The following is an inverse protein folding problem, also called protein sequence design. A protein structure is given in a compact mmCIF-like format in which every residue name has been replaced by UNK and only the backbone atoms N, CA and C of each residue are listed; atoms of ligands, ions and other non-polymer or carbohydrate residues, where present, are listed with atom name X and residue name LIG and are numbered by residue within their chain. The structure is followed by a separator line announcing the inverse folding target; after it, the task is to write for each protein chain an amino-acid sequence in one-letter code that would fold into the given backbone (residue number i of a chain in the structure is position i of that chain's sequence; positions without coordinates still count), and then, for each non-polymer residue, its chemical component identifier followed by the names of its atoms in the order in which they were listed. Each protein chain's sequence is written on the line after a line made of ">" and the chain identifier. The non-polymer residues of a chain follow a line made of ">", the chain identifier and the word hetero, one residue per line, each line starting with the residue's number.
data_IF_607470552203
#
_entry.id   IF_607470552203
#
_cell.length_a   1.000
_cell.length_b   1.000
_cell.length_c   1.000
_cell.angle_alpha   90.00
_cell.angle_beta   90.00
_cell.angle_gamma   90.00
#
_symmetry.space_group_name_H-M   'P 1'
#
loop_
_entity.id
_entity.type
_entity.pdbx_description
1 polymer ?
#
# COMPACT_ATOMS: atom_id res chain seq x y z
N UNK A 1 -8.83 -14.82 13.35
CA UNK A 1 -8.97 -15.09 12.03
C UNK A 1 -7.60 -15.55 10.92
N UNK A 2 -7.80 -16.10 9.78
CA UNK A 2 -7.07 -15.97 9.03
C UNK A 2 -6.80 -14.86 8.03
N UNK A 3 -5.65 -15.14 7.84
CA UNK A 3 -5.14 -14.03 6.30
C UNK A 3 -5.86 -13.77 5.43
N UNK A 4 -6.40 -14.66 5.04
CA UNK A 4 -7.05 -14.27 3.60
C UNK A 4 -8.43 -14.24 4.11
N UNK A 5 -9.22 -13.98 5.22
CA UNK A 5 -10.90 -13.83 5.31
C UNK A 5 -10.26 -12.29 5.74
N UNK A 6 -9.20 -11.90 6.56
CA UNK A 6 -9.50 -10.45 7.15
C UNK A 6 -8.90 -9.41 5.77
N UNK A 7 -8.52 -9.89 4.84
CA UNK A 7 -7.98 -9.37 3.70
C UNK A 7 -9.22 -9.23 2.52
N UNK A 8 -10.05 -10.42 2.20
CA UNK A 8 -10.96 -10.63 1.14
C UNK A 8 -12.16 -10.11 1.50
N UNK A 9 -12.81 -10.73 2.74
CA UNK A 9 -13.90 -11.13 3.33
C UNK A 9 -13.84 -9.42 3.87
N UNK A 10 -13.15 -8.60 5.19
CA UNK A 10 -14.05 -7.76 5.95
C UNK A 10 -13.40 -6.12 5.06
N UNK A 11 -12.59 -6.29 4.68
CA UNK A 11 -12.12 -5.07 3.98
C UNK A 11 -13.21 -4.64 2.95
N UNK A 12 -14.12 -3.67 3.08
CA UNK A 12 -15.56 -3.17 1.94
C UNK A 12 -14.81 -2.38 1.20
N UNK A 13 -14.09 -1.72 1.29
CA UNK A 13 -13.60 -0.74 0.33
C UNK A 13 -11.68 -1.01 -0.47
N UNK A 14 -11.72 -0.34 -1.50
CA UNK A 14 -10.27 -0.98 -2.35
C UNK A 14 -9.23 -0.29 -1.40
N UNK A 15 -9.44 0.61 -0.89
CA UNK A 15 -8.15 1.62 -0.67
C UNK A 15 -7.51 0.55 0.68
N UNK A 16 -8.72 0.73 1.68
CA UNK A 16 -8.33 -0.19 3.14
C UNK A 16 -7.67 -1.38 2.33
N UNK A 17 -8.12 -2.27 1.52
CA UNK A 17 -7.26 -3.22 1.04
C UNK A 17 -5.67 -3.05 0.34
N UNK A 18 -6.02 -2.11 -0.29
CA UNK A 18 -4.62 -1.55 -0.90
C UNK A 18 -3.31 -1.19 0.13
N UNK A 19 -4.43 -0.68 1.16
CA UNK A 19 -3.28 -0.06 2.31
C UNK A 19 -2.57 -1.45 2.89
N UNK A 20 -3.32 -2.38 3.35
CA UNK A 20 -3.14 -3.15 4.70
C UNK A 20 -1.95 -4.12 3.61
N UNK A 21 -2.23 -4.24 2.46
CA UNK A 21 -1.49 -4.95 1.59
C UNK A 21 -0.19 -4.83 1.71
N UNK A 22 -0.28 -3.24 1.00
CA UNK A 22 1.18 -2.06 0.71
C UNK A 22 1.87 -2.25 2.33
N UNK A 23 1.50 -2.37 3.33
CA UNK A 23 1.87 -2.24 4.64
C UNK A 23 2.53 -3.67 5.04
N UNK A 24 1.24 -4.67 4.84
CA UNK A 24 1.67 -6.06 4.80
C UNK A 24 3.21 -7.00 4.49
N UNK A 25 3.20 -6.28 2.98
CA UNK A 25 4.35 -6.83 2.39
C UNK A 25 5.43 -5.81 2.70
N UNK A 26 5.52 -4.47 2.56
CA UNK A 26 6.15 -3.62 3.36
C UNK A 26 7.12 -4.27 4.59
N UNK A 27 6.55 -4.66 5.03
CA UNK A 27 6.93 -4.61 6.67
C UNK A 27 7.24 -6.41 7.09
N UNK A 28 6.78 -7.08 5.84
CA UNK A 28 7.01 -8.64 6.30
C UNK A 28 8.26 -9.07 6.05
N UNK A 29 9.13 -8.52 5.67
CA UNK A 29 10.15 -9.56 5.12
C UNK A 29 10.29 -10.68 4.47
N UNK A 30 9.05 -10.79 3.01
CA UNK A 30 9.01 -11.74 2.91
C UNK A 30 10.39 -12.15 1.71
N UNK A 31 11.06 -11.24 1.35
CA UNK A 31 12.09 -11.47 0.33
C UNK A 31 13.85 -10.64 0.75
N UNK A 32 14.32 -10.82 0.28
CA UNK A 32 16.07 -10.91 0.96
C UNK A 32 16.51 -9.17 0.51
N UNK A 33 15.74 -9.02 -0.36
CA UNK A 33 15.66 -7.56 -1.07
C UNK A 33 14.56 -7.28 -1.71
N UNK A 34 14.26 -5.25 -1.56
CA UNK A 34 13.01 -4.93 -2.77
C UNK A 34 11.37 -5.23 -1.92
N UNK A 35 11.56 -5.53 -0.79
CA UNK A 35 10.06 -5.44 -0.30
C UNK A 35 9.49 -4.34 -1.13
N UNK A 36 9.62 -3.24 -0.48
CA UNK A 36 9.53 -1.87 -0.72
C UNK A 36 8.27 -1.74 -2.26
N UNK A 37 9.65 -2.51 -3.21
CA UNK A 37 9.59 -2.11 -4.77
C UNK A 37 8.10 -3.12 -4.85
N UNK A 38 8.52 -4.42 -4.50
CA UNK A 38 7.28 -5.51 -4.59
C UNK A 38 5.64 -4.99 -4.28
N UNK A 39 5.87 -4.23 -2.91
CA UNK A 39 4.90 -3.78 -1.69
C UNK A 39 3.74 -2.63 -2.93
N UNK A 40 4.86 -1.84 -3.84
CA UNK A 40 4.14 -0.86 -4.32
C UNK A 40 3.66 -1.11 -5.28
N UNK A 41 4.52 -1.96 -6.25
CA UNK A 41 3.76 -2.49 -7.77
C UNK A 41 3.12 -3.40 -7.63
N UNK A 42 3.06 -4.39 -6.38
CA UNK A 42 1.60 -5.48 -6.12
C UNK A 42 0.58 -4.99 -5.70
N UNK A 43 0.51 -3.72 -4.79
CA UNK A 43 -0.60 -3.16 -4.93
C UNK A 43 -0.98 -2.06 -6.08
N UNK A 44 -0.22 -1.84 -6.41
CA UNK A 44 -1.18 -0.94 -7.88
C UNK A 44 -1.56 -1.74 -8.89
N UNK A 45 -0.54 -3.14 -9.07
CA UNK A 45 -1.18 -4.18 -10.57
C UNK A 45 -2.26 -4.92 -9.41
N UNK A 46 -2.21 -5.55 -8.26
CA UNK A 46 -3.40 -6.71 -8.28
C UNK A 46 -4.02 -6.00 -7.65
N UNK A 47 -3.81 -4.71 -6.89
CA UNK A 47 -5.61 -3.99 -5.76
C UNK A 47 -6.15 -3.03 -6.72
N UNK A 48 -5.26 -2.10 -7.52
CA UNK A 48 -5.51 -0.77 -7.67
C UNK A 48 -6.21 -0.94 -9.44
N UNK A 49 -5.00 -1.74 -10.24
CA UNK A 49 -5.48 -1.47 -11.59
C UNK A 49 -6.64 -2.44 -11.97
N UNK A 50 -6.19 -3.69 -11.31
CA UNK A 50 -7.14 -4.96 -11.51
C UNK A 50 -8.80 -4.17 -11.22
N UNK A 51 -9.35 -3.01 -10.28
CA UNK A 51 -10.46 -2.58 -10.01
C UNK A 51 -10.52 -1.06 -10.63
N UNK A 52 -9.66 -0.40 -11.91
CA UNK A 52 -9.84 0.49 -12.71
C UNK A 52 -9.04 1.73 -11.70
N UNK A 53 -7.98 1.87 -11.24
CA UNK A 53 -7.50 2.75 -10.62
C UNK A 53 -6.22 2.28 -10.72
N UNK A 54 -5.33 3.33 -10.62
CA UNK A 54 -3.06 3.19 -10.33
C UNK A 54 -2.97 4.16 -9.94
N UNK A 55 -2.17 4.05 -8.75
CA UNK A 55 -1.22 5.09 -8.00
C UNK A 55 -1.18 6.48 -9.53
N UNK A 56 -1.19 7.44 -8.89
CA UNK A 56 -0.68 8.79 -10.17
C UNK A 56 -0.34 9.69 -8.28
N UNK A 57 1.28 9.30 -8.60
CA UNK A 57 2.13 10.53 -7.38
C UNK A 57 3.67 10.59 -8.12
N UNK A 58 4.43 11.31 -8.14
CA UNK A 58 5.68 11.36 -8.48
C UNK A 58 6.57 10.48 -7.83
N UNK A 59 7.52 10.02 -8.33
CA UNK A 59 8.03 8.74 -8.11
C UNK A 59 8.94 9.24 -6.79
N UNK A 60 9.87 10.72 -6.74
CA UNK A 60 10.30 10.87 -4.70
C UNK A 60 9.29 10.62 -4.32
N UNK A 61 8.22 11.84 -4.78
CA UNK A 61 6.90 11.24 -3.02
C UNK A 61 6.61 9.94 -2.67
N UNK A 62 6.60 9.00 -3.64
CA UNK A 62 6.09 7.75 -3.57
C UNK A 62 7.33 6.72 -3.28
N UNK A 63 8.61 7.05 -3.44
CA UNK A 63 9.56 6.49 -2.50
C UNK A 63 10.07 7.31 -1.40
N UNK A 64 9.65 8.27 -0.97
CA UNK A 64 9.97 8.74 0.17
C UNK A 64 8.63 8.61 1.35
N UNK A 65 7.66 8.00 0.91
CA UNK A 65 6.25 7.42 1.61
C UNK A 65 6.61 6.41 1.69
N UNK A 66 7.45 5.07 0.63
CA UNK A 66 7.57 3.66 1.02
C UNK A 66 8.38 3.62 2.16
N UNK A 67 9.61 4.71 1.73
CA UNK A 67 10.83 4.97 3.39
C UNK A 67 10.24 4.75 4.52
N UNK A 68 9.42 5.66 4.73
CA UNK A 68 8.97 5.93 5.92
C UNK A 68 7.97 5.02 6.14
N UNK A 69 7.20 4.65 5.53
CA UNK A 69 6.05 2.88 6.05
C UNK A 69 7.09 1.74 6.67
N UNK A 70 8.70 1.35 6.37
CA UNK A 70 9.30 0.97 6.32
C UNK A 70 9.67 1.16 7.54
N UNK A 71 9.75 2.63 8.08
CA UNK A 71 10.56 3.26 9.20
C UNK A 71 10.39 2.85 10.59
N UNK A 72 10.93 2.56 11.52
CA UNK A 72 10.35 1.99 13.32
C UNK A 72 11.23 3.24 13.63
N UNK A 73 10.27 4.32 14.55
CA UNK A 73 10.86 4.87 15.65
C UNK A 73 12.41 4.38 16.38
N UNK A 74 13.00 4.73 17.15
CA UNK A 74 14.03 4.18 18.55
C UNK A 74 13.00 3.52 19.50
N UNK A 75 11.71 3.42 19.83
CA UNK A 75 11.04 2.44 20.11
C UNK A 75 10.21 1.42 19.80
N UNK A 76 10.45 1.55 18.00
CA UNK A 76 10.46 0.51 17.03
C UNK A 76 8.49 0.31 17.41
N UNK A 77 8.09 1.78 17.15
CA UNK A 77 7.12 1.75 16.19
C UNK A 77 7.04 2.29 15.28
N UNK A 78 5.86 2.13 14.44
CA UNK A 78 5.51 2.77 13.07
C UNK A 78 5.45 4.23 12.97
N UNK A 79 5.61 4.67 11.81
CA UNK A 79 5.23 5.93 11.87
C UNK A 79 4.08 6.49 11.33
N UNK A 80 3.19 5.26 10.42
CA UNK A 80 2.20 5.79 10.17
C UNK A 80 0.96 4.60 10.46
N UNK A 81 -0.03 5.01 11.26
CA UNK A 81 -1.28 4.18 11.58
C UNK A 81 -1.85 3.67 10.44
N UNK A 82 -2.24 2.56 10.13
CA UNK A 82 -3.05 2.13 8.86
C UNK A 82 -3.85 3.19 7.98
N UNK A 83 -4.64 3.97 8.93
CA UNK A 83 -5.85 4.61 8.28
C UNK A 83 -5.20 5.62 7.64
N UNK A 84 -3.98 6.08 8.10
CA UNK A 84 -2.98 6.96 7.17
C UNK A 84 -2.35 6.59 5.96
N UNK A 85 -2.01 5.07 5.81
CA UNK A 85 -2.02 4.48 4.83
C UNK A 85 -3.16 4.74 3.84
N UNK A 86 -4.20 4.36 4.82
CA UNK A 86 -5.53 4.76 3.58
C UNK A 86 -5.74 5.48 2.85
N UNK A 87 -5.56 6.67 3.58
CA UNK A 87 -5.71 8.21 3.50
C UNK A 87 -4.77 8.70 2.41
N UNK A 88 -3.88 8.02 2.42
CA UNK A 88 -2.57 8.25 1.55
C UNK A 88 -2.73 7.68 0.10
N UNK A 89 -2.80 6.27 0.13
CA UNK A 89 -3.31 5.45 -1.30
C UNK A 89 -4.58 6.54 -1.59
N UNK A 90 -6.06 6.23 -0.86
CA UNK A 90 -6.57 7.49 -1.23
C UNK A 90 -6.61 8.92 -2.36
N UNK A 91 -5.62 9.38 -1.85
CA UNK A 91 -4.99 10.60 -1.94
C UNK A 91 -4.27 10.33 -3.33
N UNK A 92 -3.10 9.32 -3.36
CA UNK A 92 -2.50 9.44 -4.78
C UNK A 92 -2.70 8.62 -5.74
N UNK A 93 -4.24 7.93 -5.74
CA UNK A 93 -4.73 6.87 -6.34
C UNK A 93 -6.02 8.37 -7.59
N UNK A 94 -5.85 7.78 -9.01
CA UNK A 94 -6.62 7.98 -9.97
C UNK A 94 -7.20 7.12 -10.61
N UNK A 95 -8.49 7.48 -11.35
CA UNK A 95 -9.20 6.33 -12.04
C UNK A 95 -8.47 6.03 -13.12
N UNK A 96 -7.94 4.92 -14.08
CA UNK A 96 -7.24 4.57 -15.45
C UNK A 96 -8.29 5.28 -16.24
N UNK A 97 -9.65 5.41 -16.35
CA UNK A 97 -10.33 6.10 -17.25
C UNK A 97 -9.96 7.81 -17.63
N UNK A 98 -9.09 8.63 -16.29
CA UNK A 98 -8.98 9.84 -16.31
C UNK A 98 -7.45 9.97 -17.03
N UNK A 99 -7.10 8.85 -17.64
CA UNK A 99 -5.17 8.65 -17.94
C UNK A 99 -5.46 8.57 -19.52
N UNK A 100 -6.70 8.68 -20.54
CA UNK A 100 -7.07 8.39 -21.88
C UNK A 100 -7.79 9.48 -22.19
#
# INVERSE_FOLDING_TARGET
>A
MDFWNDFWVYRENIYEKAAWFLEKVTNGHAFWQGNKRTAYTVTDVLILRANGFAFDVEGDEADRFMVTLASLDSKGNATYIQKEVEEWVCKNTRRLDDFF
#
